data_IF_153102004907
#
_entry.id   IF_153102004907
#
_cell.length_a   1.000
_cell.length_b   1.000
_cell.length_c   1.000
_cell.angle_alpha   90.00
_cell.angle_beta   90.00
_cell.angle_gamma   90.00
#
_symmetry.space_group_name_H-M   'P 1'
#
loop_
_entity.id
_entity.type
_entity.pdbx_description
1 polymer ?
#
# COMPACT_ATOMS: atom_id res chain seq x y z
N UNK A 1 -11.65 -10.91 3.35
CA UNK A 1 -10.87 -10.64 2.12
C UNK A 1 -10.89 -8.88 3.11
N UNK A 2 -9.60 -8.83 2.85
CA UNK A 2 -9.53 -7.40 3.47
C UNK A 2 -8.23 -6.40 3.03
N UNK A 3 -8.03 -6.83 1.89
CA UNK A 3 -6.17 -6.40 1.19
C UNK A 3 -6.81 -5.61 -0.04
N UNK A 4 -7.77 -5.47 0.02
CA UNK A 4 -8.29 -5.18 -1.50
C UNK A 4 -8.09 -3.73 -2.36
N UNK A 5 -7.98 -2.93 -1.14
CA UNK A 5 -7.73 -1.38 -1.20
C UNK A 5 -6.93 -0.57 -1.64
N UNK A 6 -5.77 -1.39 -1.67
CA UNK A 6 -4.65 -0.82 -2.47
C UNK A 6 -4.54 -0.91 -4.11
N UNK A 7 -5.32 -1.20 -4.49
CA UNK A 7 -5.26 -1.34 -6.16
C UNK A 7 -6.08 -0.34 -6.72
N UNK A 8 -7.54 -0.32 -6.41
CA UNK A 8 -8.10 0.76 -6.48
C UNK A 8 -7.49 2.26 -6.29
N UNK A 9 -7.25 2.75 -4.73
CA UNK A 9 -6.51 3.87 -4.59
C UNK A 9 -6.12 4.18 -5.32
N UNK A 10 -4.89 3.45 -5.92
CA UNK A 10 -3.84 4.00 -6.74
C UNK A 10 -4.09 4.45 -8.41
N UNK A 11 -5.36 3.62 -8.83
CA UNK A 11 -5.71 4.41 -10.02
C UNK A 11 -6.71 5.23 -9.87
N UNK A 12 -7.47 5.78 -8.61
CA UNK A 12 -8.05 6.78 -8.61
C UNK A 12 -6.89 8.04 -8.33
N UNK A 13 -6.09 7.81 -7.64
CA UNK A 13 -4.94 8.93 -7.49
C UNK A 13 -4.09 8.99 -8.71
N UNK A 14 -3.93 7.81 -9.32
CA UNK A 14 -2.93 8.13 -11.01
C UNK A 14 -4.09 9.05 -12.09
N UNK A 15 -5.38 8.65 -11.69
CA UNK A 15 -6.64 9.19 -12.55
C UNK A 15 -6.40 11.18 -12.17
N UNK A 16 -6.35 11.06 -11.09
CA UNK A 16 -6.12 12.62 -10.29
C UNK A 16 -5.02 13.53 -10.91
N UNK A 17 -4.08 12.95 -11.29
CA UNK A 17 -2.76 13.48 -12.14
C UNK A 17 -1.78 13.78 -10.99
N UNK A 18 -1.91 13.35 -9.69
CA UNK A 18 -1.10 13.85 -8.51
C UNK A 18 0.23 13.73 -8.64
N UNK A 19 0.76 14.76 -7.80
CA UNK A 19 2.30 15.00 -7.72
C UNK A 19 2.60 13.75 -7.33
N UNK A 20 4.03 13.15 -7.56
CA UNK A 20 4.71 11.61 -7.00
C UNK A 20 4.69 12.10 -5.66
N UNK A 21 5.45 12.68 -5.13
CA UNK A 21 5.44 12.79 -3.39
C UNK A 21 3.51 12.77 -2.77
N UNK A 22 2.80 13.94 -3.24
CA UNK A 22 1.23 13.41 -2.78
C UNK A 22 0.86 12.22 -3.41
N UNK A 23 1.00 11.70 -4.11
CA UNK A 23 0.18 10.34 -4.38
C UNK A 23 0.96 9.07 -3.39
N UNK A 24 2.50 9.04 -3.22
CA UNK A 24 3.12 8.51 -2.12
C UNK A 24 2.08 8.80 -1.01
N UNK A 25 2.16 9.33 -0.51
CA UNK A 25 1.56 10.51 0.74
C UNK A 25 0.50 9.66 1.34
N UNK A 26 -0.37 10.18 0.09
CA UNK A 26 -2.33 9.71 0.09
C UNK A 26 -2.35 8.07 0.09
N UNK A 27 -1.16 7.23 -0.13
CA UNK A 27 -1.51 5.77 -0.24
C UNK A 27 -1.07 5.57 0.88
N UNK A 28 -0.06 6.15 1.62
CA UNK A 28 0.96 6.17 2.99
C UNK A 28 0.22 6.16 3.63
N UNK A 29 -0.81 6.96 3.89
CA UNK A 29 -1.86 7.98 4.74
C UNK A 29 -2.99 6.99 4.81
N UNK A 30 -3.46 6.14 3.90
CA UNK A 30 -4.73 5.54 3.81
C UNK A 30 -4.50 4.15 4.10
N UNK A 31 -3.17 3.51 4.25
CA UNK A 31 -2.97 2.24 4.21
C UNK A 31 -2.60 2.57 5.79
N UNK A 32 -1.59 3.55 6.82
CA UNK A 32 -2.09 3.71 8.09
C UNK A 32 -2.84 3.62 8.84
N UNK A 33 -4.32 4.66 8.31
CA UNK A 33 -5.66 4.89 8.93
C UNK A 33 -6.29 3.27 8.45
N UNK A 34 -6.16 2.41 7.28
CA UNK A 34 -7.04 0.94 7.63
C UNK A 34 -6.49 -0.03 8.09
N UNK A 35 -5.07 0.33 8.75
CA UNK A 35 -3.97 -0.76 9.99
C UNK A 35 -4.70 -0.26 10.94
N UNK A 36 -5.01 0.99 11.31
CA UNK A 36 -5.40 1.56 12.77
C UNK A 36 -6.69 1.15 13.31
N UNK A 37 -7.19 1.01 11.60
CA UNK A 37 -9.31 0.63 12.00
C UNK A 37 -9.04 -0.95 12.12
N UNK A 38 -8.44 -1.29 11.34
CA UNK A 38 -8.43 -2.90 11.39
C UNK A 38 -7.49 -3.61 12.70
N UNK A 39 -6.65 -3.06 13.31
CA UNK A 39 -6.02 -3.25 14.75
C UNK A 39 -7.20 -3.38 15.60
N UNK A 40 -7.85 -2.10 15.86
CA UNK A 40 -8.98 -1.28 16.29
C UNK A 40 -10.13 -2.29 16.73
N UNK A 41 -10.49 -3.09 15.49
CA UNK A 41 -11.12 -3.92 15.27
C UNK A 41 -10.81 -5.15 15.96
N UNK A 42 -9.77 -5.30 15.58
CA UNK A 42 -9.32 -6.68 16.10
C UNK A 42 -9.43 -6.84 17.57
N UNK A 43 -8.96 -5.53 18.25
CA UNK A 43 -9.07 -5.47 19.60
C UNK A 43 -10.01 -5.81 20.35
N UNK A 44 -11.32 -5.42 19.65
CA UNK A 44 -12.63 -4.91 19.92
C UNK A 44 -13.25 -5.89 20.25
N UNK A 45 -12.84 -6.59 18.85
CA UNK A 45 -13.65 -8.27 19.43
C UNK A 45 -13.04 -9.44 19.13
N UNK A 46 -11.72 -9.15 20.26
CA UNK A 46 -11.29 -10.13 21.09
C UNK A 46 -10.40 -11.10 20.38
N UNK A 47 -10.33 -10.80 19.10
CA UNK A 47 -9.73 -11.43 17.98
C UNK A 47 -8.13 -11.19 18.16
N UNK A 48 -7.41 -10.35 19.11
CA UNK A 48 -6.17 -10.16 18.98
C UNK A 48 -5.27 -10.95 19.37
N UNK A 49 -4.92 -12.58 19.16
CA UNK A 49 -3.85 -13.41 20.56
C UNK A 49 -2.51 -12.39 20.86
N UNK A 50 -2.41 -12.56 21.79
CA UNK A 50 -0.84 -11.71 22.13
C UNK A 50 -0.10 -12.20 22.22
N UNK A 51 0.10 -13.68 21.72
CA UNK A 51 0.67 -14.15 21.35
C UNK A 51 1.71 -14.12 20.01
N UNK A 52 0.38 -13.45 18.82
CA UNK A 52 1.11 -13.22 17.50
C UNK A 52 1.62 -11.21 18.30
N UNK A 53 1.57 -10.76 18.90
CA UNK A 53 1.84 -9.49 19.37
C UNK A 53 3.67 -9.03 18.44
N UNK A 54 4.60 -9.96 19.05
CA UNK A 54 5.82 -9.63 18.88
C UNK A 54 5.81 -10.10 17.13
N UNK A 55 5.59 -10.51 16.82
CA UNK A 55 5.07 -10.96 15.44
C UNK A 55 4.82 -9.86 14.42
N UNK A 56 3.68 -9.31 14.61
CA UNK A 56 3.23 -7.96 14.19
C UNK A 56 4.09 -7.20 14.49
N UNK A 57 4.82 -6.70 15.50
CA UNK A 57 5.71 -5.54 16.23
C UNK A 57 6.63 -5.79 14.88
N UNK A 58 7.60 -7.63 14.81
CA UNK A 58 8.46 -7.50 14.19
C UNK A 58 8.16 -6.84 12.07
N UNK A 59 6.69 -7.45 11.79
CA UNK A 59 6.42 -7.01 10.47
C UNK A 59 5.66 -5.78 10.33
N UNK A 60 5.71 -4.84 11.39
CA UNK A 60 5.49 -3.36 11.45
C UNK A 60 6.69 -3.01 11.20
N UNK A 61 7.95 -3.16 12.03
CA UNK A 61 9.25 -2.63 11.35
C UNK A 61 9.84 -3.01 10.09
N UNK A 62 9.42 -4.47 9.79
CA UNK A 62 9.68 -4.99 8.30
C UNK A 62 9.18 -3.83 6.97
N UNK A 63 7.46 -3.64 7.46
CA UNK A 63 7.12 -2.65 6.60
C UNK A 63 7.50 -1.75 6.74
N UNK A 64 7.86 -0.87 7.83
CA UNK A 64 8.32 0.70 7.71
C UNK A 64 9.77 0.55 7.39
N UNK A 65 10.62 -0.23 7.67
CA UNK A 65 12.13 -0.23 6.36
C UNK A 65 11.84 -0.18 5.08
N UNK A 66 10.59 -0.81 4.67
CA UNK A 66 10.08 -1.43 3.43
C UNK A 66 9.28 0.39 2.84
N UNK A 67 8.96 0.84 3.91
CA UNK A 67 8.22 2.33 3.39
C UNK A 67 9.66 2.75 3.13
N UNK A 68 10.75 2.95 4.04
CA UNK A 68 11.70 4.11 3.89
C UNK A 68 12.54 3.78 3.16
N UNK A 69 12.50 2.62 2.45
CA UNK A 69 13.53 2.18 1.24
C UNK A 69 12.77 2.92 -0.07
N UNK A 70 11.60 2.83 0.05
CA UNK A 70 10.62 3.51 -0.94
C UNK A 70 10.55 4.47 -1.24
N UNK A 71 10.19 5.58 0.13
CA UNK A 71 10.50 6.84 -0.35
C UNK A 71 11.90 6.94 -0.74
N UNK A 72 12.94 6.73 -0.83
CA UNK A 72 14.60 6.52 -1.07
C UNK A 72 14.54 6.70 -2.54
N UNK A 73 13.88 5.32 -3.09
CA UNK A 73 14.25 5.12 -4.32
C UNK A 73 13.18 5.94 -4.94
N UNK A 74 11.35 6.41 -4.68
CA UNK A 74 10.95 7.77 -4.93
C UNK A 74 11.70 8.87 -5.49
N UNK A 75 12.26 9.51 -4.06
CA UNK A 75 13.12 10.41 -4.53
C UNK A 75 13.87 10.84 -5.26
N UNK A 76 14.36 9.76 -5.80
CA UNK A 76 15.26 9.45 -6.78
C UNK A 76 14.82 9.31 -8.41
N UNK A 77 13.83 8.87 -8.62
CA UNK A 77 12.92 8.97 -9.70
C UNK A 77 12.21 9.92 -10.28
N UNK A 78 12.62 10.70 -11.73
CA UNK A 78 11.79 11.62 -12.32
C UNK A 78 10.41 11.14 -12.55
N UNK A 79 9.56 12.46 -12.35
CA UNK A 79 8.15 12.34 -12.29
C UNK A 79 8.18 11.68 -13.35
N UNK A 80 8.16 11.59 -14.84
CA UNK A 80 8.54 11.15 -16.24
C UNK A 80 8.48 9.45 -16.02
N UNK A 81 9.48 9.17 -15.18
CA UNK A 81 9.59 7.69 -14.86
C UNK A 81 8.85 7.27 -14.34
N UNK A 82 8.61 7.84 -12.82
CA UNK A 82 7.29 7.20 -11.90
C UNK A 82 5.78 7.07 -12.69
N UNK A 83 5.77 8.12 -13.19
CA UNK A 83 4.26 7.78 -14.11
C UNK A 83 4.22 6.43 -15.07
N UNK A 84 5.09 6.36 -15.94
CA UNK A 84 5.90 5.33 -16.80
C UNK A 84 5.90 3.66 -15.61
N UNK A 85 6.51 3.56 -14.61
CA UNK A 85 6.54 2.46 -13.70
C UNK A 85 5.05 2.35 -13.21
N UNK A 86 4.25 3.52 -12.83
CA UNK A 86 3.04 3.00 -12.25
C UNK A 86 1.70 2.40 -12.95
N UNK A 87 2.25 3.13 -14.47
CA UNK A 87 1.35 2.41 -15.40
C UNK A 87 1.79 1.15 -15.84
N UNK A 88 2.84 0.82 -16.06
CA UNK A 88 3.58 -0.78 -16.34
C UNK A 88 3.15 -1.47 -14.94
N UNK A 89 3.54 -0.81 -13.36
CA UNK A 89 2.49 -1.57 -12.59
C UNK A 89 1.14 -1.52 -12.74
N UNK A 90 0.73 -1.16 -13.03
CA UNK A 90 -1.53 -1.14 -13.35
C UNK A 90 -1.53 -1.76 -14.29
N UNK A 91 -0.97 -1.84 -15.72
CA UNK A 91 -1.02 -3.17 -16.68
C UNK A 91 -0.81 -4.34 -16.21
N UNK A 92 0.32 -4.31 -15.31
CA UNK A 92 0.64 -5.93 -15.06
C UNK A 92 -0.58 -6.24 -13.84
N UNK A 93 -1.04 -5.38 -13.34
CA UNK A 93 -2.03 -5.66 -11.83
C UNK A 93 -3.27 -6.88 -13.00
N UNK A 94 -3.67 -5.83 -13.90
CA UNK A 94 -4.51 -5.70 -14.88
C UNK A 94 -4.71 -7.12 -15.53
N UNK A 95 -3.65 -7.19 -15.65
CA UNK A 95 -2.90 -9.33 -16.80
C UNK A 95 -3.55 -10.16 -16.01
N UNK A 96 -2.79 -9.76 -14.41
CA UNK A 96 -2.96 -10.50 -13.16
C UNK A 96 -4.27 -10.73 -12.45
N UNK A 97 -5.02 -9.86 -13.05
CA UNK A 97 -6.47 -10.07 -12.91
C UNK A 97 -7.51 -11.00 -13.38
N UNK A 98 -6.87 -10.51 -14.68
CA UNK A 98 -7.51 -11.32 -15.94
C UNK A 98 -7.20 -12.87 -15.50
N UNK A 99 -5.97 -13.15 -15.80
CA UNK A 99 -5.88 -14.35 -15.59
C UNK A 99 -6.21 -15.15 -14.08
N UNK A 100 -6.25 -14.24 -13.05
CA UNK A 100 -6.60 -15.06 -11.70
C UNK A 100 -8.62 -15.45 -11.90
N UNK A 101 -8.99 -14.62 -12.93
CA UNK A 101 -10.53 -14.80 -12.84
C UNK A 101 -10.90 -15.76 -13.97
N UNK A 102 -9.68 -16.05 -14.50
CA UNK A 102 -9.99 -17.67 -15.37
C UNK A 102 -9.37 -19.07 -14.74
#
# INVERSE_FOLDING_TARGET
MTNVYGTPLVIDFYALGMEKQEFVRSVAFSFVVYKLVQLLALVWYGGFPMALVPAAAGLTIVGLAGFLLGLGIQDRLDQQTFNRANLVLLAALGVWLVIRSV
#
